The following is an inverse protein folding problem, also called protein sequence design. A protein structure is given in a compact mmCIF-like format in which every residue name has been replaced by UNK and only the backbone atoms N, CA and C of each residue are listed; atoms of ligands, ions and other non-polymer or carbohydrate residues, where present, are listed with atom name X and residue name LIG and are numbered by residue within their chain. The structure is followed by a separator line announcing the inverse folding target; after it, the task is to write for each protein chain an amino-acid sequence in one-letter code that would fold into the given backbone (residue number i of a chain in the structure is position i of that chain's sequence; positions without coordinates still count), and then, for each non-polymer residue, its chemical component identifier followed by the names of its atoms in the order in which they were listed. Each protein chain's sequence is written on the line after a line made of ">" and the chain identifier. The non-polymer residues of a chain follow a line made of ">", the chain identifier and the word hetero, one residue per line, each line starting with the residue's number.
data_IF_145117445292
#
_entry.id   IF_145117445292
#
_cell.length_a   1.000
_cell.length_b   1.000
_cell.length_c   1.000
_cell.angle_alpha   90.00
_cell.angle_beta   90.00
_cell.angle_gamma   90.00
#
_symmetry.space_group_name_H-M   'P 1'
#
loop_
_entity.id
_entity.type
_entity.pdbx_description
1 polymer ?
#
# COMPACT_ATOMS: atom_id res chain seq x y z
N UNK A 1 20.66 15.99 -18.07
CA UNK A 1 20.70 15.02 -16.64
C UNK A 1 19.17 14.94 -16.33
N UNK A 2 18.59 13.39 -16.24
CA UNK A 2 17.20 13.49 -15.58
C UNK A 2 17.61 13.71 -14.29
N UNK A 3 16.94 14.21 -13.41
CA UNK A 3 17.17 14.17 -11.79
C UNK A 3 16.56 12.43 -11.67
N UNK A 4 17.96 11.35 -10.79
CA UNK A 4 16.98 10.31 -10.32
C UNK A 4 15.81 10.53 -9.15
N UNK A 5 15.21 8.87 -9.27
CA UNK A 5 14.14 9.50 -8.31
C UNK A 5 14.45 9.38 -6.95
N UNK A 6 13.86 9.84 -5.78
CA UNK A 6 14.25 9.74 -4.50
C UNK A 6 14.05 8.53 -3.40
N UNK A 7 13.53 7.34 -4.42
CA UNK A 7 13.36 6.42 -4.27
C UNK A 7 14.29 5.33 -4.64
N UNK A 8 14.88 5.25 -5.66
CA UNK A 8 16.05 4.78 -6.21
C UNK A 8 17.14 5.21 -5.60
N UNK A 9 18.01 6.37 -4.81
CA UNK A 9 18.37 7.48 -4.20
C UNK A 9 18.40 6.46 -2.67
N UNK A 10 17.28 6.64 -1.67
CA UNK A 10 17.31 5.87 -0.37
C UNK A 10 17.07 4.63 -0.64
N UNK A 11 16.54 4.13 -1.78
CA UNK A 11 17.09 2.33 -1.39
C UNK A 11 18.63 2.29 -1.60
N UNK A 12 19.41 3.03 -2.77
CA UNK A 12 20.51 2.50 -2.32
C UNK A 12 21.52 2.75 -1.78
N UNK A 13 21.05 3.90 -0.71
CA UNK A 13 21.52 4.10 0.51
C UNK A 13 21.09 3.31 1.94
N UNK A 14 19.94 2.77 1.64
CA UNK A 14 19.96 1.78 2.32
C UNK A 14 20.35 0.53 2.14
N UNK A 15 20.51 0.12 1.04
CA UNK A 15 21.60 -1.40 0.50
C UNK A 15 22.79 -0.74 1.00
N UNK A 16 23.44 0.41 1.26
CA UNK A 16 24.49 0.64 1.81
C UNK A 16 25.05 0.41 3.18
N UNK A 17 24.22 0.68 4.19
CA UNK A 17 23.66 0.47 5.08
C UNK A 17 24.05 -1.18 5.73
N UNK A 18 23.23 -1.66 4.94
CA UNK A 18 23.15 -3.17 4.62
C UNK A 18 25.01 -3.60 4.85
N UNK A 19 25.35 -3.23 3.40
CA UNK A 19 26.59 -3.65 3.50
C UNK A 19 27.72 -3.60 4.25
N UNK A 20 27.42 -1.86 4.88
CA UNK A 20 27.94 -1.68 6.26
C UNK A 20 27.97 -2.20 7.52
N UNK A 21 26.93 -3.12 7.04
CA UNK A 21 26.76 -4.10 8.45
C UNK A 21 25.43 -2.99 9.86
N UNK A 22 24.99 -1.76 9.28
CA UNK A 22 24.52 -0.95 9.98
C UNK A 22 23.09 -1.51 10.65
N UNK A 23 22.33 -1.86 9.36
CA UNK A 23 21.23 -2.36 9.28
C UNK A 23 21.26 -3.41 8.78
N UNK A 24 19.85 -4.63 9.31
CA UNK A 24 19.37 -5.67 8.63
C UNK A 24 18.28 -5.49 7.94
N UNK A 25 18.78 -5.88 6.31
CA UNK A 25 17.08 -5.39 5.39
C UNK A 25 16.57 -7.37 5.20
N UNK A 26 15.33 -7.35 6.21
CA UNK A 26 14.32 -8.29 5.39
C UNK A 26 13.93 -7.98 3.76
N UNK A 27 14.25 -8.62 2.89
CA UNK A 27 13.37 -8.31 1.10
C UNK A 27 12.86 -9.01 1.13
N UNK A 28 10.93 -8.96 0.68
CA UNK A 28 10.58 -9.58 0.19
C UNK A 28 11.01 -11.10 -0.94
N UNK A 29 10.30 -12.25 -0.55
CA UNK A 29 10.82 -13.55 -1.48
C UNK A 29 11.01 -12.96 -3.30
N UNK A 30 11.95 -13.13 -4.25
CA UNK A 30 12.03 -12.33 -5.23
C UNK A 30 10.21 -12.97 -6.05
N UNK A 31 10.01 -11.86 -6.39
CA UNK A 31 8.41 -11.80 -7.09
C UNK A 31 7.23 -11.61 -6.20
N UNK A 32 7.60 -11.68 -4.80
CA UNK A 32 6.32 -11.28 -3.71
C UNK A 32 5.51 -9.96 -3.73
N UNK A 33 6.11 -9.17 -3.95
CA UNK A 33 6.05 -8.22 -3.96
C UNK A 33 6.58 -6.63 -5.09
N UNK A 34 5.68 -6.16 -6.24
CA UNK A 34 6.43 -5.17 -7.08
C UNK A 34 6.74 -4.05 -5.88
N UNK A 35 5.82 -4.03 -4.60
CA UNK A 35 6.00 -2.26 -4.65
C UNK A 35 7.31 -1.79 -3.68
N UNK A 36 7.79 -2.71 -3.12
CA UNK A 36 9.26 -2.68 -2.87
C UNK A 36 9.95 -4.04 -2.62
N UNK A 37 10.81 -4.16 -3.12
CA UNK A 37 12.29 -5.20 -2.54
C UNK A 37 12.31 -5.20 -1.10
N UNK A 38 12.00 -4.54 -0.56
CA UNK A 38 12.40 -4.27 1.09
C UNK A 38 10.84 -4.28 1.73
N UNK A 39 11.18 -5.36 2.73
CA UNK A 39 9.98 -5.58 3.49
C UNK A 39 9.73 -5.08 4.53
N UNK A 40 11.16 -4.92 5.40
CA UNK A 40 11.52 -4.29 6.77
C UNK A 40 13.25 -3.89 6.72
N UNK A 41 13.40 -2.80 7.35
CA UNK A 41 15.02 -2.95 7.81
C UNK A 41 14.59 -2.57 9.44
N UNK A 42 15.85 -3.09 9.78
CA UNK A 42 16.06 -2.71 11.48
C UNK A 42 17.38 -2.57 11.59
N UNK A 43 17.65 -1.48 12.74
CA UNK A 43 18.92 -1.66 13.05
C UNK A 43 19.57 -2.85 13.78
N UNK A 44 20.87 -3.34 13.86
CA UNK A 44 21.60 -4.48 14.28
C UNK A 44 21.53 -3.45 15.67
N UNK A 45 21.23 -4.79 16.56
CA UNK A 45 21.26 -4.08 18.17
C UNK A 45 22.73 -3.38 18.53
N UNK A 46 23.90 -3.27 18.59
CA UNK A 46 24.80 -2.94 18.60
C UNK A 46 24.56 -1.44 18.53
N UNK A 47 24.32 -1.01 16.88
CA UNK A 47 24.12 0.09 16.36
C UNK A 47 22.94 0.72 16.80
N UNK A 48 21.86 0.37 17.16
CA UNK A 48 20.79 0.69 17.41
C UNK A 48 21.29 1.16 19.19
N UNK A 49 21.94 0.20 20.04
CA UNK A 49 22.38 0.76 21.11
C UNK A 49 23.41 1.98 21.59
N UNK A 50 24.16 1.98 20.34
CA UNK A 50 24.83 3.15 20.22
C UNK A 50 24.03 4.27 19.78
N UNK A 51 23.06 3.85 18.75
CA UNK A 51 21.62 5.16 18.41
C UNK A 51 21.22 6.09 19.44
N UNK A 52 20.74 4.75 20.56
CA UNK A 52 19.97 5.38 21.69
C UNK A 52 20.92 5.84 22.91
N UNK A 53 22.18 5.47 22.74
CA UNK A 53 22.94 6.29 23.95
C UNK A 53 23.68 7.59 23.64
N UNK A 54 23.56 7.96 22.01
CA UNK A 54 23.82 9.00 20.91
C UNK A 54 23.06 10.00 21.49
N UNK A 55 21.44 9.51 20.89
CA UNK A 55 20.21 10.21 20.85
C UNK A 55 20.06 10.54 22.15
N UNK A 56 19.81 10.08 24.11
CA UNK A 56 20.08 10.44 24.57
C UNK A 56 21.19 11.71 25.47
N UNK A 57 22.67 11.25 24.76
CA UNK A 57 23.32 12.59 25.11
C UNK A 57 22.93 13.59 24.39
N UNK A 58 22.63 13.79 23.22
CA UNK A 58 22.04 15.01 22.44
C UNK A 58 20.15 15.13 22.83
N UNK A 59 19.91 14.85 23.79
CA UNK A 59 18.57 14.84 23.98
C UNK A 59 17.29 15.04 22.49
N UNK A 60 17.36 13.68 21.64
CA UNK A 60 17.20 13.80 20.15
C UNK A 60 15.11 13.14 20.87
N UNK A 61 15.17 12.68 21.91
CA UNK A 61 13.84 11.83 22.29
C UNK A 61 13.95 11.38 23.59
N UNK A 62 12.42 11.33 24.31
CA UNK A 62 12.10 11.13 25.16
C UNK A 62 11.13 9.92 25.30
N UNK A 63 11.28 8.84 25.71
CA UNK A 63 10.49 8.05 25.86
C UNK A 63 9.65 8.27 27.14
N UNK A 64 8.31 8.03 27.14
CA UNK A 64 7.65 8.48 28.47
C UNK A 64 6.83 6.73 28.55
N UNK A 65 7.03 6.13 29.51
CA UNK A 65 6.31 4.78 29.88
C UNK A 65 6.05 4.74 31.21
N UNK A 66 5.16 4.63 31.25
CA UNK A 66 4.44 4.24 33.21
C UNK A 66 4.95 3.53 33.69
N UNK A 67 5.87 2.40 33.67
CA UNK A 67 6.01 1.08 33.91
C UNK A 67 7.02 1.47 34.75
N UNK A 68 8.24 2.41 34.37
CA UNK A 68 9.11 3.04 34.82
C UNK A 68 9.00 4.16 35.95
N UNK A 69 8.72 3.71 36.92
CA UNK A 69 8.85 5.06 37.92
C UNK A 69 8.12 6.56 38.38
N UNK A 70 7.23 6.47 39.28
CA UNK A 70 6.62 8.23 39.64
C UNK A 70 7.89 9.35 40.03
N UNK A 71 8.83 8.90 39.61
CA UNK A 71 10.00 9.13 40.89
C UNK A 71 11.45 9.94 39.58
N UNK A 72 11.05 9.98 38.42
CA UNK A 72 12.54 10.57 37.58
C UNK A 72 12.61 11.36 37.62
N UNK A 73 13.65 12.71 38.13
CA UNK A 73 13.50 14.02 38.21
C UNK A 73 12.78 15.03 37.09
N UNK A 74 11.84 15.68 37.12
CA UNK A 74 11.23 16.67 35.70
C UNK A 74 12.25 17.16 35.72
N UNK A 75 13.30 16.40 34.51
CA UNK A 75 14.66 17.45 34.19
C UNK A 75 13.93 18.45 33.01
N UNK A 76 14.58 19.76 33.18
CA UNK A 76 14.48 20.48 32.21
C UNK A 76 14.61 20.41 30.95
N UNK A 77 15.12 19.65 30.37
CA UNK A 77 15.56 19.55 28.84
C UNK A 77 15.08 19.33 27.96
N UNK A 78 15.29 20.45 26.65
CA UNK A 78 13.83 20.53 25.85
C UNK A 78 14.61 19.00 24.50
N UNK A 79 13.86 18.50 24.52
CA UNK A 79 13.95 17.22 23.81
C UNK A 79 12.98 17.25 22.06
N UNK A 80 13.60 17.05 21.22
CA UNK A 80 13.33 17.44 19.88
C UNK A 80 12.28 16.55 19.41
N UNK A 81 12.03 14.95 20.40
CA UNK A 81 11.06 14.21 19.86
C UNK A 81 10.46 13.57 20.96
N UNK A 82 9.04 13.16 21.05
CA UNK A 82 8.50 12.49 22.22
C UNK A 82 7.66 11.14 21.98
N UNK A 83 8.36 10.34 22.53
CA UNK A 83 7.65 8.57 22.43
C UNK A 83 6.59 8.01 23.37
N UNK A 84 5.62 8.02 23.18
CA UNK A 84 4.73 7.63 24.17
C UNK A 84 4.83 6.22 24.06
N UNK A 85 4.73 5.01 24.91
CA UNK A 85 4.27 3.82 24.99
C UNK A 85 2.99 3.45 25.90
N UNK A 86 2.26 2.97 25.86
CA UNK A 86 0.80 3.08 26.41
C UNK A 86 0.47 1.36 26.52
N UNK A 87 -0.03 1.43 27.74
CA UNK A 87 -0.69 0.39 27.76
C UNK A 87 -2.09 0.21 28.33
N UNK A 88 -2.51 -1.29 28.02
CA UNK A 88 -4.39 -1.02 27.74
C UNK A 88 -4.74 -0.83 29.20
N UNK A 89 -4.04 -0.44 30.47
CA UNK A 89 -4.35 -0.49 31.83
C UNK A 89 -4.60 1.08 31.90
N UNK A 90 -3.74 2.12 30.86
CA UNK A 90 -3.26 3.34 31.54
C UNK A 90 -4.68 4.60 31.10
N UNK A 91 -5.64 4.16 31.74
CA UNK A 91 -7.15 4.92 31.60
C UNK A 91 -6.78 6.36 32.02
N UNK A 92 -5.98 6.92 33.03
CA UNK A 92 -5.24 7.70 33.41
C UNK A 92 -4.53 8.55 33.20
N UNK A 93 -4.48 9.71 32.87
CA UNK A 93 -4.05 10.81 32.19
C UNK A 93 -2.43 10.97 31.93
N UNK A 94 -2.22 10.61 31.01
CA UNK A 94 -0.44 10.18 29.87
C UNK A 94 0.43 11.27 30.64
N UNK A 95 1.39 11.21 31.31
CA UNK A 95 2.05 12.13 31.67
C UNK A 95 3.34 12.72 31.07
N UNK A 96 2.00 13.66 30.54
CA UNK A 96 2.41 14.48 29.50
C UNK A 96 3.53 15.43 29.64
N UNK A 97 4.57 15.83 29.13
CA UNK A 97 5.36 17.11 29.60
C UNK A 97 5.20 18.65 29.96
N UNK A 98 5.10 19.30 30.61
CA UNK A 98 4.76 20.72 30.46
C UNK A 98 4.79 21.61 28.96
N UNK A 99 4.11 22.46 29.00
CA UNK A 99 3.73 22.95 27.61
C UNK A 99 4.82 23.69 27.42
N UNK A 100 5.44 24.55 28.30
CA UNK A 100 7.16 25.05 28.38
C UNK A 100 8.43 23.61 27.72
N UNK A 101 8.01 22.92 28.11
CA UNK A 101 9.42 21.42 27.82
C UNK A 101 8.73 20.90 26.12
N UNK A 102 7.38 21.76 25.74
CA UNK A 102 7.12 20.72 24.96
C UNK A 102 7.16 21.43 23.24
N UNK A 103 7.43 22.70 23.29
CA UNK A 103 7.39 24.03 22.23
C UNK A 103 8.35 23.67 21.12
N UNK A 104 9.17 23.13 21.42
CA UNK A 104 10.40 22.44 20.20
C UNK A 104 9.93 21.44 19.97
N UNK A 105 9.21 20.39 20.14
CA UNK A 105 8.69 18.95 19.93
C UNK A 105 8.73 18.99 18.00
N UNK A 106 9.48 18.14 17.10
CA UNK A 106 9.87 17.96 16.40
C UNK A 106 8.70 16.63 15.74
N UNK A 107 9.30 15.82 16.62
CA UNK A 107 8.32 14.60 16.51
C UNK A 107 7.44 14.11 17.58
N UNK A 108 6.51 13.18 17.24
CA UNK A 108 5.41 12.72 18.37
C UNK A 108 5.12 11.33 17.87
N UNK A 109 5.24 10.04 18.89
CA UNK A 109 5.34 9.02 18.25
C UNK A 109 4.30 8.62 19.41
N UNK A 110 2.61 7.93 18.86
CA UNK A 110 2.10 7.00 20.32
C UNK A 110 1.73 6.00 19.54
N UNK A 111 2.10 4.76 20.68
CA UNK A 111 2.19 3.19 20.04
C UNK A 111 1.68 2.84 21.34
N UNK A 112 0.47 2.15 21.41
CA UNK A 112 0.10 1.00 22.37
C UNK A 112 0.54 0.02 22.13
N UNK A 113 0.95 -0.83 23.43
CA UNK A 113 1.74 -2.01 23.39
C UNK A 113 1.05 -3.11 22.75
N UNK A 114 0.02 -2.94 22.74
CA UNK A 114 -1.58 -3.91 22.42
C UNK A 114 -2.12 -3.13 21.40
N UNK A 115 -2.66 -4.51 20.29
CA UNK A 115 -3.82 -4.17 19.21
C UNK A 115 -4.98 -4.02 19.33
N UNK A 116 -4.98 -3.57 20.54
CA UNK A 116 -6.34 -3.06 21.18
C UNK A 116 -7.17 -1.61 21.07
N UNK A 117 -8.06 -1.90 19.53
CA UNK A 117 -8.29 -0.52 19.59
C UNK A 117 -9.42 0.26 20.33
N UNK A 118 -10.25 -0.64 21.07
CA UNK A 118 -11.64 -0.09 22.06
C UNK A 118 -11.08 0.58 23.21
N UNK A 119 -9.67 0.43 23.74
CA UNK A 119 -8.94 0.87 24.57
C UNK A 119 -8.32 2.23 25.06
N UNK A 120 -7.71 2.92 23.93
CA UNK A 120 -7.14 4.50 23.83
C UNK A 120 -8.06 5.56 23.07
N UNK A 121 -8.36 6.56 24.24
CA UNK A 121 -9.06 7.69 24.17
C UNK A 121 -7.88 8.58 22.67
N UNK A 122 -8.07 8.64 21.80
CA UNK A 122 -7.11 9.61 20.85
C UNK A 122 -7.27 10.47 20.91
N UNK A 123 -8.55 11.66 22.02
CA UNK A 123 -8.77 12.44 22.23
C UNK A 123 -7.74 13.10 23.13
N UNK A 124 -7.35 12.88 23.94
CA UNK A 124 -6.73 13.71 24.95
C UNK A 124 -5.60 13.37 24.64
N UNK A 125 -4.67 12.71 23.84
CA UNK A 125 -3.54 12.63 23.37
C UNK A 125 -3.44 13.84 22.24
N UNK A 126 -4.35 14.01 21.47
CA UNK A 126 -4.79 15.02 20.28
C UNK A 126 -4.91 16.28 21.07
N UNK A 127 -5.17 16.28 21.87
CA UNK A 127 -5.66 17.87 23.19
C UNK A 127 -4.06 18.48 23.60
N UNK A 128 -3.34 17.30 23.50
CA UNK A 128 -1.87 17.63 24.46
C UNK A 128 -1.18 18.70 23.12
N UNK A 129 -1.23 17.71 21.86
CA UNK A 129 0.01 17.79 20.64
C UNK A 129 -0.95 19.02 20.21
N UNK A 130 -2.19 19.53 20.18
CA UNK A 130 -2.95 20.44 19.31
C UNK A 130 -1.70 21.83 19.26
N UNK A 131 -0.99 22.14 20.18
CA UNK A 131 -0.21 23.46 20.27
C UNK A 131 1.05 23.30 19.82
N UNK A 132 1.91 21.95 19.14
CA UNK A 132 3.16 21.55 19.12
C UNK A 132 3.33 22.41 17.41
N UNK A 133 3.16 23.72 17.31
CA UNK A 133 3.71 24.06 15.86
C UNK A 133 4.97 23.71 15.10
N UNK A 134 5.82 23.31 15.72
CA UNK A 134 6.97 22.70 15.34
C UNK A 134 7.02 21.00 14.98
N UNK A 135 5.96 20.28 15.39
CA UNK A 135 6.21 19.00 14.41
C UNK A 135 6.19 18.78 12.90
N UNK A 136 7.18 17.81 13.11
CA UNK A 136 7.46 17.28 11.17
C UNK A 136 7.16 16.20 11.46
N UNK A 137 6.83 15.16 12.43
CA UNK A 137 6.18 13.62 12.55
C UNK A 137 4.90 14.06 13.16
N UNK A 138 4.45 13.21 12.98
CA UNK A 138 3.36 13.06 13.81
C UNK A 138 2.63 11.43 13.40
N UNK A 139 2.40 10.42 14.75
CA UNK A 139 2.49 9.35 14.48
C UNK A 139 1.69 8.61 15.89
N UNK A 140 0.04 8.27 15.45
CA UNK A 140 -0.62 7.62 16.39
C UNK A 140 -1.59 6.76 15.81
N UNK A 141 -0.38 5.15 16.21
CA UNK A 141 -1.29 4.07 15.93
C UNK A 141 -1.85 3.46 16.24
N UNK A 142 -2.75 3.03 17.10
CA UNK A 142 -3.86 2.80 17.69
C UNK A 142 -4.84 3.77 18.49
N UNK A 143 -5.98 4.01 18.13
CA UNK A 143 -6.94 5.02 18.95
C UNK A 143 -7.95 4.67 18.78
N UNK A 144 -9.38 4.96 19.50
CA UNK A 144 -10.72 5.07 19.00
C UNK A 144 -11.37 6.37 19.29
N UNK A 145 -12.14 7.19 18.29
CA UNK A 145 -12.84 8.42 18.62
C UNK A 145 -14.08 8.32 18.84
N UNK A 146 -14.60 7.24 19.12
CA UNK A 146 -16.00 6.96 19.39
C UNK A 146 -16.17 7.45 20.97
N UNK A 147 -16.59 8.79 21.20
CA UNK A 147 -17.52 8.78 22.79
C UNK A 147 -18.68 10.16 21.75
N UNK A 148 -19.78 9.49 22.56
CA UNK A 148 -20.72 10.92 22.23
C UNK A 148 -21.26 11.06 20.63
N UNK A 149 -22.34 10.39 20.54
CA UNK A 149 -23.20 11.23 19.87
C UNK A 149 -22.84 12.93 18.55
N UNK A 150 -21.85 12.95 18.53
CA UNK A 150 -21.05 14.04 17.97
C UNK A 150 -20.28 13.82 16.97
N UNK A 151 -20.65 14.18 15.91
CA UNK A 151 -19.37 14.22 14.33
C UNK A 151 -18.76 15.30 14.23
N UNK A 152 -19.00 16.71 15.11
CA UNK A 152 -18.88 18.35 14.90
C UNK A 152 -17.69 18.88 15.44
N UNK A 153 -17.20 17.57 16.28
CA UNK A 153 -15.79 18.44 16.77
C UNK A 153 -14.65 17.32 17.01
N UNK A 154 -13.84 16.79 15.65
CA UNK A 154 -13.16 15.93 15.26
C UNK A 154 -11.65 16.46 16.24
N UNK A 155 -10.79 16.09 17.57
CA UNK A 155 -9.40 16.25 17.67
C UNK A 155 -8.46 16.30 17.15
N UNK A 156 -8.68 15.69 15.88
CA UNK A 156 -7.99 16.37 14.31
C UNK A 156 -8.25 17.06 13.77
N UNK A 157 -9.60 18.22 14.45
CA UNK A 157 -9.52 19.73 13.53
C UNK A 157 -8.28 20.68 13.60
N UNK A 158 -7.29 19.90 14.55
CA UNK A 158 -6.25 21.17 14.66
C UNK A 158 -5.08 20.40 13.91
N UNK A 159 -5.22 19.68 13.10
CA UNK A 159 -3.98 18.63 12.65
C UNK A 159 -3.49 19.77 11.22
N UNK A 160 -4.42 20.50 10.77
CA UNK A 160 -3.73 21.54 9.54
C UNK A 160 -2.93 23.09 10.24
N UNK A 161 -3.00 22.98 11.52
CA UNK A 161 -1.99 24.28 12.09
C UNK A 161 -0.87 23.58 12.19
N UNK A 162 -0.39 22.30 12.31
CA UNK A 162 1.06 21.27 12.37
C UNK A 162 1.60 22.31 10.53
N UNK A 163 1.83 23.26 10.22
CA UNK A 163 2.42 23.99 8.92
C UNK A 163 3.74 23.59 8.54
N UNK A 164 4.80 22.66 9.62
CA UNK A 164 6.09 21.77 9.28
C UNK A 164 5.84 20.64 9.34
N UNK A 165 4.60 20.03 9.12
CA UNK A 165 4.57 18.71 9.26
C UNK A 165 4.69 18.03 7.62
N UNK A 166 5.69 17.07 7.85
CA UNK A 166 6.15 16.38 6.86
C UNK A 166 5.77 14.60 6.86
N UNK A 167 5.47 14.26 7.69
CA UNK A 167 4.55 12.97 8.12
C UNK A 167 3.66 12.80 8.75
N UNK A 168 2.56 12.62 8.82
CA UNK A 168 1.71 12.37 8.97
C UNK A 168 0.80 10.70 9.26
N UNK A 169 0.70 10.30 10.21
CA UNK A 169 0.71 8.54 10.70
C UNK A 169 -0.53 8.41 11.35
N UNK A 170 -1.59 8.15 11.19
CA UNK A 170 -2.65 8.00 12.05
C UNK A 170 -3.30 6.59 11.48
N UNK A 171 -3.52 5.42 12.68
CA UNK A 171 -4.67 4.17 12.39
C UNK A 171 -5.56 4.13 13.60
N UNK A 172 -6.62 4.62 13.01
CA UNK A 172 -8.03 4.33 13.54
C UNK A 172 -9.01 4.26 12.89
N UNK A 173 -10.05 3.72 14.02
CA UNK A 173 -11.99 3.24 13.62
C UNK A 173 -11.93 4.27 12.52
N UNK A 174 -12.08 5.21 13.24
CA UNK A 174 -12.85 6.61 12.91
C UNK A 174 -11.90 7.40 12.66
N UNK A 175 -11.62 8.76 11.25
CA UNK A 175 -10.81 9.06 11.28
C UNK A 175 -11.62 10.47 10.45
N UNK A 176 -11.42 11.60 11.00
CA UNK A 176 -12.31 12.80 10.60
C UNK A 176 -11.08 14.11 10.27
N UNK A 177 -10.76 14.32 9.01
CA UNK A 177 -9.40 15.36 8.48
C UNK A 177 -10.25 16.65 7.97
N UNK A 178 -9.51 18.07 8.65
CA UNK A 178 -10.04 18.86 7.96
C UNK A 178 -9.96 19.48 7.06
N UNK A 179 -10.50 20.53 6.34
CA UNK A 179 -10.47 21.01 5.75
C UNK A 179 -9.10 21.71 5.31
N UNK A 180 -8.80 22.50 6.21
CA UNK A 180 -7.12 22.98 7.10
C UNK A 180 -6.32 21.65 6.51
N UNK A 181 -6.31 20.99 6.47
CA UNK A 181 -5.13 19.65 6.15
C UNK A 181 -4.55 20.41 4.90
N UNK A 182 -5.47 20.73 3.82
CA UNK A 182 -4.77 21.54 2.51
C UNK A 182 -3.60 22.71 2.94
N UNK A 183 -3.88 23.03 4.19
CA UNK A 183 -2.79 24.03 4.44
C UNK A 183 -1.32 23.38 4.84
N UNK A 184 -0.89 22.23 4.93
CA UNK A 184 -0.15 21.60 5.29
C UNK A 184 1.41 21.21 3.74
N UNK A 185 1.40 21.99 3.26
CA UNK A 185 2.21 22.33 1.85
C UNK A 185 3.63 21.50 1.68
N UNK A 186 4.31 20.99 3.62
CA UNK A 186 5.51 20.64 2.88
C UNK A 186 4.80 18.70 3.30
N UNK A 187 3.86 18.60 3.30
CA UNK A 187 3.37 17.12 4.10
C UNK A 187 4.15 16.24 3.09
N UNK A 188 4.88 15.28 3.23
CA UNK A 188 5.59 14.51 2.13
C UNK A 188 4.79 13.14 2.60
N UNK A 189 4.23 12.65 3.37
CA UNK A 189 4.07 11.20 3.67
C UNK A 189 2.54 11.75 4.68
N UNK A 190 1.14 11.32 3.75
CA UNK A 190 0.19 10.67 4.58
C UNK A 190 -0.84 8.74 4.49
N UNK A 191 -0.10 8.46 5.81
CA UNK A 191 -0.41 6.79 6.14
C UNK A 191 -1.84 7.06 7.33
N UNK A 192 -2.58 6.74 6.70
CA UNK A 192 -3.84 6.21 7.36
C UNK A 192 -4.30 4.78 6.96
N UNK A 193 -3.30 3.86 6.66
CA UNK A 193 -2.84 2.70 6.40
C UNK A 193 -3.90 2.16 7.27
N UNK A 194 -4.96 0.61 6.99
CA UNK A 194 -5.28 0.04 8.79
C UNK A 194 -6.50 1.10 9.52
N UNK A 195 -6.40 1.83 9.22
CA UNK A 195 -7.93 2.77 9.35
C UNK A 195 -8.95 2.00 8.55
N UNK A 196 -10.77 2.60 9.15
CA UNK A 196 -11.84 1.81 8.56
C UNK A 196 -12.55 3.10 7.96
N UNK A 197 -12.73 3.64 8.54
CA UNK A 197 -14.16 4.89 7.63
C UNK A 197 -12.85 6.21 8.02
N UNK A 198 -12.59 6.64 7.03
CA UNK A 198 -11.74 7.97 6.81
C UNK A 198 -12.62 9.19 5.95
N UNK A 199 -13.14 10.07 7.02
CA UNK A 199 -13.50 11.15 6.32
C UNK A 199 -12.29 12.22 6.03
N UNK A 200 -11.97 12.25 4.81
CA UNK A 200 -10.81 13.57 4.37
C UNK A 200 -11.65 14.42 3.32
N UNK A 201 -11.56 15.60 4.09
CA UNK A 201 -11.67 16.63 2.80
C UNK A 201 -10.92 16.74 1.87
N UNK A 202 -11.88 17.41 0.74
CA UNK A 202 -11.36 17.23 -1.10
C UNK A 202 -10.19 18.30 -0.85
N UNK A 203 -9.09 17.85 -0.13
CA UNK A 203 -7.99 19.00 -0.31
C UNK A 203 -6.50 18.44 -0.48
N UNK A 204 -6.41 16.59 -0.85
CA UNK A 204 -5.45 16.75 -1.45
C UNK A 204 -5.06 16.84 -2.53
N UNK A 205 -5.78 17.66 -3.61
CA UNK A 205 -5.06 18.18 -4.79
C UNK A 205 -4.02 19.39 -4.49
N UNK A 206 -3.84 20.30 -2.92
CA UNK A 206 -2.98 21.10 -2.87
C UNK A 206 -1.79 20.49 -2.13
N UNK A 207 -1.75 19.08 -1.98
CA UNK A 207 -0.64 18.98 -1.47
C UNK A 207 0.34 18.57 -2.57
N UNK A 208 1.35 18.95 -2.83
CA UNK A 208 1.94 18.91 -4.33
C UNK A 208 3.00 17.27 -4.10
N UNK A 209 3.72 17.50 -2.86
CA UNK A 209 4.73 16.56 -2.63
C UNK A 209 4.40 14.80 -1.71
N UNK A 210 2.91 14.91 -1.63
CA UNK A 210 2.05 13.65 -0.97
C UNK A 210 2.83 12.44 -1.54
N UNK A 211 2.94 11.75 -0.93
CA UNK A 211 2.63 10.41 -0.50
C UNK A 211 1.55 9.75 -0.19
N UNK A 212 0.69 8.85 -0.49
CA UNK A 212 -0.18 8.61 0.59
C UNK A 212 -0.80 7.32 0.48
N UNK A 213 -1.01 7.19 1.94
CA UNK A 213 -1.76 5.76 2.41
C UNK A 213 -2.54 5.45 2.59
N UNK A 214 -3.77 5.86 1.84
CA UNK A 214 -5.45 5.59 1.89
C UNK A 214 -5.66 4.77 2.84
N UNK A 215 -6.81 5.22 3.61
CA UNK A 215 -7.76 4.04 4.16
C UNK A 215 -8.92 4.18 3.17
N UNK A 216 -10.33 3.48 3.83
CA UNK A 216 -11.75 4.06 2.58
C UNK A 216 -12.03 5.46 3.07
N UNK A 217 -11.61 6.39 1.78
CA UNK A 217 -12.24 7.69 2.14
C UNK A 217 -13.73 8.00 1.88
N UNK A 218 -14.40 8.75 2.52
CA UNK A 218 -15.83 9.31 2.44
C UNK A 218 -16.18 10.96 2.38
N UNK A 219 -16.32 11.75 1.64
CA UNK A 219 -16.66 11.62 0.22
C UNK A 219 -15.37 11.07 -1.01
N UNK A 220 -16.14 10.74 -2.10
CA UNK A 220 -14.79 10.72 -3.25
C UNK A 220 -13.82 11.70 -3.34
N UNK A 221 -12.49 11.29 -3.26
CA UNK A 221 -11.30 12.50 -3.42
C UNK A 221 -10.66 12.88 -4.42
N UNK A 222 -10.56 14.14 -4.87
CA UNK A 222 -9.90 14.58 -5.86
C UNK A 222 -8.11 14.46 -5.84
N UNK A 223 -7.55 13.67 -6.53
CA UNK A 223 -6.14 13.86 -6.35
C UNK A 223 -5.04 14.43 -7.26
N UNK A 224 -3.94 14.86 -6.83
CA UNK A 224 -3.32 16.21 -6.97
C UNK A 224 -2.48 15.62 -8.17
N UNK A 225 -1.95 16.74 -9.49
CA UNK A 225 -1.31 15.91 -10.64
C UNK A 225 -0.02 16.06 -10.42
N UNK A 226 0.30 16.48 -9.32
CA UNK A 226 1.87 16.25 -9.02
C UNK A 226 1.97 14.68 -7.97
N UNK A 227 1.00 13.98 -8.02
CA UNK A 227 1.39 12.75 -6.78
C UNK A 227 2.53 11.74 -7.77
N UNK A 228 3.73 11.54 -7.10
CA UNK A 228 4.53 10.30 -7.32
C UNK A 228 3.76 8.62 -7.28
N UNK A 229 3.76 9.14 -6.16
CA UNK A 229 3.17 7.49 -5.48
C UNK A 229 1.96 7.32 -5.06
N UNK A 230 1.08 6.37 -5.13
CA UNK A 230 -0.50 6.25 -4.80
C UNK A 230 -0.71 4.64 -4.51
N UNK A 231 -0.52 4.27 -3.25
CA UNK A 231 -0.64 3.35 -2.77
C UNK A 231 -1.58 2.44 -2.81
N UNK A 232 -2.93 3.21 -2.53
CA UNK A 232 -4.42 2.87 -1.92
C UNK A 232 -5.90 3.58 -3.07
N UNK A 233 -4.94 3.67 -4.36
CA UNK A 233 -6.31 3.79 -4.97
C UNK A 233 -7.63 3.04 -5.38
N UNK A 234 -8.73 3.65 -4.95
CA UNK A 234 -9.88 2.36 -5.33
C UNK A 234 -11.49 3.86 -5.82
N UNK A 235 -11.62 3.07 -6.93
CA UNK A 235 -12.54 3.98 -7.76
C UNK A 235 -13.94 4.02 -7.08
N UNK A 236 -14.21 3.47 -6.15
CA UNK A 236 -15.52 3.71 -4.99
C UNK A 236 -15.11 4.93 -4.14
N UNK A 237 -13.65 5.22 -4.19
CA UNK A 237 -13.18 6.76 -3.00
C UNK A 237 -13.06 7.78 -3.66
N UNK A 238 -12.27 7.35 -4.75
CA UNK A 238 -11.61 8.53 -5.81
C UNK A 238 -11.88 8.23 -7.34
N UNK A 239 -12.11 9.72 -8.08
CA UNK A 239 -12.43 9.77 -8.77
C UNK A 239 -11.20 9.14 -10.44
N UNK A 240 -11.71 8.06 -11.22
CA UNK A 240 -10.98 7.53 -12.06
C UNK A 240 -9.89 8.68 -13.15
N UNK A 241 -10.81 9.65 -13.50
CA UNK A 241 -10.25 10.96 -14.52
C UNK A 241 -9.56 11.64 -13.84
N UNK A 242 -8.90 11.38 -12.46
CA UNK A 242 -8.15 12.23 -11.87
C UNK A 242 -6.62 11.50 -12.13
N UNK A 243 -6.89 10.21 -12.27
CA UNK A 243 -5.20 9.28 -12.54
C UNK A 243 -5.24 9.41 -13.61
N UNK A 244 -6.37 9.53 -14.54
CA UNK A 244 -5.29 10.26 -15.84
C UNK A 244 -4.43 11.26 -16.11
N UNK A 245 -4.41 11.97 -14.54
CA UNK A 245 -4.17 13.31 -14.85
C UNK A 245 -3.04 13.68 -14.40
N UNK A 246 -2.22 11.92 -13.51
CA UNK A 246 -1.11 11.76 -12.85
C UNK A 246 -0.11 10.84 -13.31
N UNK A 247 0.57 12.21 -14.24
CA UNK A 247 1.65 11.93 -15.22
C UNK A 247 3.00 12.14 -15.11
N UNK A 248 3.33 12.06 -13.84
CA UNK A 248 4.26 11.38 -12.73
C UNK A 248 4.30 10.42 -12.21
N UNK A 249 3.20 9.83 -11.61
CA UNK A 249 3.31 8.56 -11.28
C UNK A 249 4.44 7.62 -11.39
N UNK A 250 4.85 6.84 -10.74
CA UNK A 250 5.97 6.07 -10.51
C UNK A 250 5.39 4.80 -9.79
N UNK A 251 4.51 5.41 -8.80
CA UNK A 251 3.98 4.22 -7.91
C UNK A 251 2.75 4.15 -7.52
N UNK A 252 1.58 2.86 -7.98
CA UNK A 252 0.27 2.58 -8.34
C UNK A 252 0.01 1.19 -7.67
N UNK A 253 -0.72 1.27 -6.58
CA UNK A 253 -1.85 0.46 -6.41
C UNK A 253 -3.37 0.55 -6.36
N UNK A 254 -4.17 0.02 -7.08
CA UNK A 254 -5.43 0.58 -7.02
C UNK A 254 -5.90 -0.81 -6.96
N UNK A 255 -7.46 -0.38 -6.79
CA UNK A 255 -8.44 -1.48 -6.50
C UNK A 255 -9.53 -1.26 -7.30
N UNK A 256 -10.18 -1.65 -8.50
CA UNK A 256 -11.37 -1.89 -9.53
C UNK A 256 -12.27 -2.27 -9.35
N UNK A 257 -13.19 -1.96 -8.83
CA UNK A 257 -14.45 -2.71 -8.17
C UNK A 257 -15.58 -2.45 -9.27
N UNK A 258 -16.18 -3.93 -9.69
CA UNK A 258 -17.42 -3.02 -10.42
C UNK A 258 -18.04 -2.26 -11.39
N UNK A 259 -17.03 -2.14 -11.74
CA UNK A 259 -16.87 -0.99 -13.41
C UNK A 259 -15.63 -1.18 -14.44
N UNK A 260 -16.22 -1.93 -15.51
CA UNK A 260 -15.43 -1.51 -16.22
C UNK A 260 -14.30 -0.72 -17.18
N UNK A 261 -15.31 0.58 -17.63
CA UNK A 261 -14.96 1.73 -17.96
C UNK A 261 -14.03 2.44 -16.87
N UNK A 262 -14.12 2.79 -15.90
CA UNK A 262 -13.13 2.60 -14.63
C UNK A 262 -11.67 1.90 -15.36
N UNK A 263 -11.80 0.63 -15.17
CA UNK A 263 -10.80 -0.16 -15.50
C UNK A 263 -10.09 0.42 -16.94
N UNK A 264 -10.51 0.39 -18.03
CA UNK A 264 -10.11 0.61 -18.82
C UNK A 264 -9.57 2.28 -19.02
N UNK A 265 -10.10 3.25 -18.48
CA UNK A 265 -9.53 4.30 -18.20
C UNK A 265 -8.24 4.24 -17.40
N UNK A 266 -8.06 3.59 -16.44
CA UNK A 266 -7.04 3.34 -15.66
C UNK A 266 -5.53 2.50 -16.30
N UNK A 267 -6.34 1.35 -17.43
CA UNK A 267 -5.23 1.22 -18.19
C UNK A 267 -4.41 1.39 -19.17
N UNK A 268 -5.49 2.20 -19.67
CA UNK A 268 -5.22 3.46 -21.16
C UNK A 268 -3.69 4.37 -20.39
N UNK A 269 -4.23 4.99 -19.16
CA UNK A 269 -3.14 5.98 -18.68
C UNK A 269 -2.10 5.11 -18.34
N UNK A 270 -2.30 4.30 -16.93
CA UNK A 270 -1.18 3.61 -17.18
C UNK A 270 0.10 2.86 -17.97
N UNK A 271 -0.57 2.26 -19.25
CA UNK A 271 0.28 1.27 -20.19
C UNK A 271 1.11 2.78 -20.82
N UNK A 272 0.13 3.79 -21.10
CA UNK A 272 0.92 4.80 -21.99
C UNK A 272 2.44 5.64 -21.03
N UNK A 273 2.18 5.32 -19.69
CA UNK A 273 3.12 5.91 -19.05
C UNK A 273 4.40 5.52 -20.04
N UNK A 274 5.89 6.85 -19.69
CA UNK A 274 7.08 6.15 -20.01
C UNK A 274 8.11 4.97 -19.27
N UNK A 275 7.76 4.78 -17.94
CA UNK A 275 8.24 3.92 -17.04
C UNK A 275 7.36 3.93 -15.30
N UNK A 276 7.15 3.28 -15.09
CA UNK A 276 6.68 3.14 -13.53
C UNK A 276 7.56 1.92 -12.63
N UNK A 277 7.98 2.58 -11.66
CA UNK A 277 8.51 1.86 -11.08
C UNK A 277 8.07 0.37 -9.83
N UNK A 278 6.77 0.66 -9.83
CA UNK A 278 5.98 0.08 -8.71
C UNK A 278 4.69 0.16 -9.10
N UNK A 279 3.93 -1.30 -9.23
CA UNK A 279 2.87 -1.15 -10.07
C UNK A 279 1.90 -2.34 -9.24
N UNK A 280 0.69 -2.26 -8.86
CA UNK A 280 -0.07 -3.38 -7.92
C UNK A 280 -1.64 -3.21 -8.61
N UNK A 281 -2.28 -3.90 -9.45
CA UNK A 281 -3.95 -3.80 -9.50
C UNK A 281 -4.73 -4.71 -8.96
N UNK A 282 -5.82 -4.68 -8.23
CA UNK A 282 -6.53 -5.77 -7.73
C UNK A 282 -7.73 -5.30 -8.72
N UNK A 283 -8.49 -6.36 -9.29
CA UNK A 283 -9.95 -6.14 -10.06
C UNK A 283 -10.60 -6.66 -9.54
N UNK A 284 -11.84 -6.22 -9.10
CA UNK A 284 -12.82 -7.38 -8.32
C UNK A 284 -14.42 -7.12 -9.33
N UNK A 285 -15.09 -8.19 -9.16
CA UNK A 285 -16.35 -8.19 -9.44
C UNK A 285 -16.61 -7.67 -10.51
N UNK A 286 -15.67 -7.61 -12.00
CA UNK A 286 -15.55 -7.17 -13.00
C UNK A 286 -16.00 -8.36 -14.09
N UNK A 287 -17.25 -8.14 -15.11
CA UNK A 287 -17.46 -9.21 -15.82
C UNK A 287 -17.29 -9.04 -17.25
N UNK A 288 -16.03 -9.01 -17.35
CA UNK A 288 -15.10 -9.32 -18.55
C UNK A 288 -15.90 -10.15 -19.69
N UNK A 289 -17.15 -11.06 -19.81
CA UNK A 289 -17.56 -11.79 -20.60
C UNK A 289 -18.72 -10.74 -20.39
N UNK A 290 -19.03 -10.11 -20.61
CA UNK A 290 -20.39 -9.27 -20.53
C UNK A 290 -20.72 -8.25 -21.64
N UNK A 291 -21.64 -9.23 -22.55
CA UNK A 291 -21.86 -8.65 -24.09
C UNK A 291 -22.75 -7.34 -23.48
N UNK A 292 -22.47 -6.51 -24.01
CA UNK A 292 -24.11 -5.37 -23.83
C UNK A 292 -24.75 -5.83 -25.19
N UNK A 293 -25.85 -6.50 -24.85
CA UNK A 293 -26.64 -7.03 -25.98
C UNK A 293 -27.56 -6.22 -26.64
N UNK A 294 -27.01 -4.69 -26.71
CA UNK A 294 -27.53 -3.78 -27.97
C UNK A 294 -26.74 -3.23 -28.42
N UNK A 295 -25.53 -3.56 -28.80
CA UNK A 295 -24.54 -3.59 -29.83
C UNK A 295 -23.64 -4.53 -30.48
N UNK A 296 -23.58 -5.64 -31.58
CA UNK A 296 -22.99 -6.64 -31.73
C UNK A 296 -21.32 -6.60 -32.11
N UNK A 297 -20.80 -4.94 -32.00
CA UNK A 297 -19.50 -4.84 -31.86
C UNK A 297 -18.87 -5.21 -31.04
N UNK A 298 -19.05 -5.33 -29.54
CA UNK A 298 -18.48 -5.31 -28.36
C UNK A 298 -18.18 -6.66 -27.83
N UNK A 299 -18.24 -7.72 -28.85
CA UNK A 299 -17.73 -9.04 -28.05
C UNK A 299 -16.54 -9.20 -27.93
N UNK A 300 -15.28 -8.43 -27.93
CA UNK A 300 -14.25 -8.68 -27.21
C UNK A 300 -13.86 -7.45 -26.45
N UNK A 301 -14.29 -6.69 -26.70
CA UNK A 301 -14.17 -5.44 -25.69
C UNK A 301 -13.62 -5.88 -24.32
N UNK A 302 -14.12 -6.86 -23.53
CA UNK A 302 -13.74 -7.34 -22.44
C UNK A 302 -12.38 -8.41 -22.38
N UNK A 303 -12.29 -9.24 -23.53
CA UNK A 303 -10.88 -9.87 -23.60
C UNK A 303 -9.66 -8.48 -24.15
N UNK A 304 -10.12 -7.78 -24.74
CA UNK A 304 -8.79 -6.79 -25.39
C UNK A 304 -8.35 -5.86 -23.65
N UNK A 305 -9.19 -5.53 -23.03
CA UNK A 305 -8.91 -4.86 -21.87
C UNK A 305 -8.08 -5.75 -20.96
N UNK A 306 -8.49 -7.04 -20.94
CA UNK A 306 -7.73 -8.06 -20.21
C UNK A 306 -6.59 -8.77 -20.86
N UNK A 307 -6.28 -8.59 -21.89
CA UNK A 307 -4.92 -8.70 -22.96
C UNK A 307 -4.08 -7.70 -22.75
N UNK A 308 -4.57 -6.34 -22.19
CA UNK A 308 -3.90 -5.12 -22.40
C UNK A 308 -3.73 -5.02 -20.98
N UNK A 309 -4.50 -5.95 -19.52
CA UNK A 309 -3.78 -5.59 -18.42
C UNK A 309 -2.95 -6.73 -18.39
N UNK A 310 -2.91 -7.68 -18.61
CA UNK A 310 -2.14 -9.21 -18.52
C UNK A 310 -0.67 -8.69 -18.93
N UNK A 311 -1.02 -7.97 -20.82
CA UNK A 311 0.22 -7.93 -21.12
C UNK A 311 1.05 -6.75 -20.68
N UNK A 312 0.47 -5.35 -19.82
CA UNK A 312 1.06 -4.11 -19.75
C UNK A 312 2.68 -4.72 -19.23
N UNK A 313 3.28 -3.57 -20.04
CA UNK A 313 4.45 -3.69 -19.63
C UNK A 313 4.95 -2.72 -18.12
N UNK A 314 3.69 -1.96 -17.55
CA UNK A 314 3.92 -1.30 -16.14
C UNK A 314 2.89 -2.02 -15.15
N UNK A 315 2.16 -3.28 -15.45
CA UNK A 315 1.54 -3.89 -14.57
C UNK A 315 2.45 -5.05 -14.00
N UNK A 316 2.71 -4.91 -12.56
CA UNK A 316 3.64 -6.12 -11.76
C UNK A 316 3.13 -7.00 -10.70
N UNK A 317 2.30 -6.25 -10.32
CA UNK A 317 1.39 -7.01 -9.23
C UNK A 317 0.02 -7.59 -9.84
N UNK A 318 -0.77 -8.35 -10.76
CA UNK A 318 -2.16 -8.47 -10.83
C UNK A 318 -2.87 -9.63 -10.06
N UNK A 319 -4.18 -9.13 -9.35
CA UNK A 319 -5.04 -10.34 -8.54
C UNK A 319 -6.37 -9.71 -9.19
N UNK A 320 -6.98 -10.58 -9.66
CA UNK A 320 -8.42 -11.00 -10.16
C UNK A 320 -8.98 -11.76 -9.79
N UNK A 321 -10.46 -11.29 -8.47
CA UNK A 321 -10.91 -11.35 -7.77
C UNK A 321 -12.72 -11.12 -8.36
N UNK A 322 -13.43 -12.31 -8.19
CA UNK A 322 -14.86 -12.22 -8.00
C UNK A 322 -15.03 -12.00 -9.41
N UNK A 323 -14.15 -12.06 -11.09
CA UNK A 323 -14.48 -11.31 -11.84
C UNK A 323 -14.48 -12.31 -13.20
N UNK A 324 -15.69 -12.71 -13.42
CA UNK A 324 -16.26 -13.40 -14.93
C UNK A 324 -15.47 -13.27 -15.73
N UNK A 325 -14.38 -14.63 -16.39
CA UNK A 325 -13.77 -15.02 -17.67
C UNK A 325 -13.68 -15.96 -18.19
N UNK A 326 -14.33 -16.41 -19.20
CA UNK A 326 -14.55 -17.75 -19.64
C UNK A 326 -13.24 -18.33 -20.21
N UNK A 327 -12.52 -17.34 -20.77
CA UNK A 327 -11.22 -17.59 -21.11
C UNK A 327 -10.39 -16.44 -21.21
N UNK A 328 -8.85 -16.87 -20.87
CA UNK A 328 -8.00 -16.14 -21.15
C UNK A 328 -7.83 -15.99 -22.64
N UNK A 329 -7.17 -14.38 -22.57
CA UNK A 329 -6.70 -13.96 -24.27
C UNK A 329 -5.16 -14.51 -24.69
N UNK A 330 -5.22 -14.93 -26.18
CA UNK A 330 -4.39 -15.23 -26.43
C UNK A 330 -2.89 -14.88 -26.42
N UNK A 331 -2.17 -14.81 -25.77
CA UNK A 331 -0.57 -14.21 -26.26
C UNK A 331 -0.29 -14.35 -27.50
N UNK A 332 0.35 -12.77 -28.04
CA UNK A 332 0.50 -12.14 -29.56
C UNK A 332 1.54 -11.53 -29.04
N UNK A 333 3.16 -12.78 -29.30
CA UNK A 333 4.04 -11.23 -29.32
C UNK A 333 4.26 -10.13 -30.08
N UNK A 334 4.18 -10.45 -30.88
CA UNK A 334 4.19 -8.97 -32.07
C UNK A 334 3.32 -7.87 -31.79
N UNK A 335 2.10 -8.24 -31.04
CA UNK A 335 1.30 -7.03 -30.49
C UNK A 335 2.29 -6.05 -29.60
N UNK A 336 3.11 -6.95 -28.70
CA UNK A 336 4.01 -5.76 -27.39
C UNK A 336 4.78 -5.72 -27.60
N UNK A 337 5.20 -4.60 -27.84
CA UNK A 337 6.93 -3.91 -28.38
C UNK A 337 8.37 -3.80 -27.07
N UNK A 338 7.32 -4.65 -26.14
CA UNK A 338 7.62 -4.86 -24.66
C UNK A 338 7.45 -5.44 -24.16
N UNK A 339 8.43 -6.31 -23.17
CA UNK A 339 7.85 -7.64 -22.88
C UNK A 339 7.49 -7.05 -21.47
N UNK A 340 5.90 -8.06 -21.17
CA UNK A 340 4.71 -8.02 -20.57
C UNK A 340 5.97 -7.76 -18.37
N UNK A 341 5.10 -7.00 -17.76
CA UNK A 341 6.24 -6.35 -16.53
C UNK A 341 5.30 -7.84 -15.53
N UNK A 342 4.59 -8.20 -15.80
CA UNK A 342 4.06 -8.96 -14.51
C UNK A 342 4.83 -10.22 -14.24
N UNK A 343 5.37 -9.85 -12.84
CA UNK A 343 5.94 -10.66 -11.97
C UNK A 343 4.96 -11.95 -10.68
N UNK A 344 3.82 -11.18 -10.73
CA UNK A 344 2.76 -11.94 -9.64
C UNK A 344 1.43 -11.82 -10.10
N UNK A 345 0.74 -13.23 -10.30
CA UNK A 345 -0.44 -13.17 -10.80
C UNK A 345 -1.74 -13.92 -9.38
N UNK A 346 -2.59 -13.36 -9.24
CA UNK A 346 -3.18 -14.45 -8.55
C UNK A 346 -5.06 -14.37 -9.26
N UNK A 347 -5.52 -15.08 -9.30
CA UNK A 347 -6.80 -15.95 -9.83
C UNK A 347 -7.73 -16.39 -8.88
N UNK A 348 -8.92 -15.30 -8.21
CA UNK A 348 -9.70 -16.06 -7.27
C UNK A 348 -10.83 -15.78 -7.97
N UNK A 349 -11.67 -16.73 -7.99
CA UNK A 349 -13.56 -16.73 -8.08
C UNK A 349 -13.66 -16.34 -9.89
N UNK A 350 -12.94 -16.70 -10.72
CA UNK A 350 -12.74 -15.94 -11.84
C UNK A 350 -13.82 -16.82 -13.20
N UNK A 351 -13.80 -18.03 -12.45
CA UNK A 351 -14.75 -18.96 -13.01
C UNK A 351 -14.19 -19.31 -15.00
N UNK A 352 -12.67 -19.54 -14.54
CA UNK A 352 -12.49 -19.89 -16.41
C UNK A 352 -12.44 -21.11 -16.83
N UNK A 353 -13.13 -21.58 -17.93
CA UNK A 353 -13.88 -23.05 -18.47
C UNK A 353 -12.72 -23.08 -19.28
N UNK A 354 -11.75 -22.42 -20.48
CA UNK A 354 -10.58 -22.96 -20.71
C UNK A 354 -9.18 -23.38 -20.26
N UNK A 355 -8.71 -23.73 -20.63
CA UNK A 355 -7.02 -24.05 -19.77
C UNK A 355 -6.37 -22.71 -19.69
N UNK A 356 -6.06 -21.80 -18.60
CA UNK A 356 -5.45 -20.75 -18.39
C UNK A 356 -3.92 -20.94 -19.17
N UNK A 357 -3.31 -22.10 -18.78
CA UNK A 357 -1.69 -22.77 -18.76
C UNK A 357 -1.52 -21.97 -20.27
N UNK A 358 -2.21 -21.70 -21.50
CA UNK A 358 -1.76 -21.52 -22.92
C UNK A 358 -1.53 -20.23 -22.98
N UNK A 359 -1.75 -19.34 -22.00
CA UNK A 359 -2.10 -17.98 -21.93
C UNK A 359 -0.78 -17.80 -20.92
N UNK A 360 -0.75 -18.18 -19.46
CA UNK A 360 -0.10 -18.30 -18.53
C UNK A 360 1.25 -18.29 -18.97
N UNK A 361 1.64 -19.02 -19.28
CA UNK A 361 2.60 -20.23 -19.44
C UNK A 361 3.89 -19.01 -20.45
N UNK A 362 3.32 -18.07 -21.46
CA UNK A 362 3.59 -16.91 -21.87
C UNK A 362 4.55 -16.22 -21.24
N UNK A 363 3.80 -15.78 -20.24
CA UNK A 363 4.84 -14.37 -19.44
C UNK A 363 6.03 -14.89 -19.00
N UNK A 364 6.97 -13.95 -19.39
CA UNK A 364 8.25 -14.27 -19.72
C UNK A 364 8.60 -13.32 -18.56
N UNK A 365 8.25 -12.60 -17.45
CA UNK A 365 8.56 -12.42 -15.90
C UNK A 365 7.84 -13.04 -14.98
N UNK A 366 6.75 -13.57 -15.32
CA UNK A 366 6.15 -14.01 -14.45
C UNK A 366 6.58 -15.45 -13.28
N UNK A 367 6.64 -14.90 -11.84
CA UNK A 367 7.57 -15.36 -10.94
C UNK A 367 6.49 -16.55 -10.07
N UNK A 368 5.21 -15.62 -9.61
CA UNK A 368 4.67 -16.31 -9.00
C UNK A 368 3.07 -16.10 -9.52
N UNK A 369 2.34 -17.31 -9.13
CA UNK A 369 1.21 -17.73 -10.01
C UNK A 369 0.67 -17.79 -9.00
N UNK A 370 -0.98 -17.94 -8.57
CA UNK A 370 -1.87 -18.56 -7.41
C UNK A 370 -3.24 -18.48 -7.96
N UNK A 371 -4.07 -19.57 -8.57
CA UNK A 371 -5.02 -20.13 -8.71
C UNK A 371 -6.04 -20.60 -8.12
N UNK A 372 -6.93 -19.52 -7.04
CA UNK A 372 -7.35 -20.25 -6.15
C UNK A 372 -8.95 -20.81 -6.35
N UNK A 373 -10.20 -20.88 -5.14
CA UNK A 373 -11.74 -20.86 -4.96
C UNK A 373 -12.13 -20.50 -6.68
N UNK A 374 -12.25 -21.66 -7.00
CA UNK A 374 -13.21 -21.43 -8.27
C UNK A 374 -12.28 -20.55 -9.10
N UNK A 375 -11.25 -20.13 -9.68
CA UNK A 375 -10.76 -19.51 -10.80
C UNK A 375 -10.39 -20.45 -11.82
N UNK A 376 -9.98 -22.06 -11.90
CA UNK A 376 -10.95 -22.41 -12.90
C UNK A 376 -11.60 -23.85 -12.95
N UNK A 377 -12.41 -23.50 -13.81
CA UNK A 377 -14.30 -24.72 -13.59
C UNK A 377 -13.71 -25.87 -14.80
N UNK A 378 -12.15 -25.70 -15.57
CA UNK A 378 -12.22 -26.81 -16.15
C UNK A 378 -11.27 -28.23 -15.51
N UNK A 379 -11.38 -29.62 -16.10
CA UNK A 379 -10.65 -30.71 -15.33
C UNK A 379 -9.43 -30.86 -15.60
N UNK A 380 -8.73 -30.14 -16.72
CA UNK A 380 -7.45 -30.58 -17.28
C UNK A 380 -6.71 -29.66 -17.47
N UNK A 381 -5.27 -29.19 -16.56
CA UNK A 381 -4.48 -28.24 -17.45
C UNK A 381 -3.44 -28.77 -18.08
N UNK A 382 -2.48 -27.86 -19.08
CA UNK A 382 -1.59 -28.26 -19.15
C UNK A 382 -0.45 -27.40 -19.61
N UNK A 383 1.04 -27.68 -19.03
CA UNK A 383 2.04 -26.56 -18.90
C UNK A 383 3.15 -27.11 -19.75
N UNK A 384 3.13 -26.91 -21.04
CA UNK A 384 4.00 -26.84 -22.19
C UNK A 384 5.38 -26.85 -22.03
N UNK A 385 6.57 -27.36 -22.75
CA UNK A 385 7.60 -27.38 -22.46
C UNK A 385 8.06 -26.54 -22.92
N UNK A 386 8.99 -25.78 -22.06
CA UNK A 386 9.55 -24.27 -21.84
C UNK A 386 8.80 -23.07 -21.66
N UNK A 387 7.80 -23.81 -21.03
CA UNK A 387 6.39 -22.74 -20.60
C UNK A 387 6.95 -22.18 -19.24
N UNK A 388 6.64 -21.12 -19.08
CA UNK A 388 6.84 -20.57 -17.13
C UNK A 388 8.42 -20.29 -17.49
N UNK A 389 9.11 -19.90 -18.28
CA UNK A 389 10.77 -19.44 -17.81
C UNK A 389 11.08 -18.84 -16.56
N UNK A 390 10.27 -18.46 -15.68
CA UNK A 390 10.85 -17.08 -14.39
C UNK A 390 9.92 -18.25 -13.32
N UNK A 391 8.91 -19.06 -13.43
CA UNK A 391 8.27 -19.48 -12.47
C UNK A 391 8.67 -20.14 -11.15
N UNK A 392 8.64 -19.14 -9.85
CA UNK A 392 9.52 -19.44 -9.00
C UNK A 392 8.15 -20.60 -7.92
N UNK A 393 6.99 -19.80 -7.68
CA UNK A 393 5.88 -20.18 -6.77
C UNK A 393 4.86 -20.65 -7.47
N UNK A 394 3.91 -21.64 -7.21
CA UNK A 394 2.78 -22.10 -8.26
C UNK A 394 2.12 -22.45 -6.56
N UNK A 395 0.85 -22.03 -6.41
CA UNK A 395 -0.01 -22.17 -5.93
C UNK A 395 -1.58 -22.44 -6.44
N UNK A 396 -1.94 -23.83 -6.26
CA UNK A 396 -3.02 -24.28 -6.80
C UNK A 396 -4.28 -24.68 -5.67
N UNK A 397 -4.77 -23.66 -4.97
CA UNK A 397 -5.99 -24.18 -4.10
C UNK A 397 -7.60 -24.13 -4.15
N UNK A 398 -7.89 -25.29 -3.91
CA UNK A 398 -9.50 -25.11 -3.91
C UNK A 398 -10.07 -25.29 -5.12
N UNK A 399 -9.29 -26.18 -6.06
CA UNK A 399 -9.78 -26.00 -7.40
C UNK A 399 -10.70 -27.33 -7.51
N UNK A 400 -11.68 -26.89 -7.16
CA UNK A 400 -13.17 -28.36 -7.12
C UNK A 400 -12.90 -29.42 -8.40
N UNK A 401 -12.93 -28.97 -9.12
CA UNK A 401 -12.80 -29.65 -11.06
C UNK A 401 -11.74 -29.70 -11.64
N UNK A 402 -10.97 -29.83 -10.70
CA UNK A 402 -9.55 -30.12 -11.43
C UNK A 402 -9.09 -31.24 -11.33
N UNK A 403 -9.06 -32.29 -12.42
CA UNK A 403 -9.13 -33.65 -12.15
C UNK A 403 -7.42 -33.74 -12.63
N UNK A 404 -7.30 -33.75 -13.42
CA UNK A 404 -5.65 -33.87 -14.15
C UNK A 404 -4.98 -32.54 -14.55
N UNK A 405 -3.79 -32.36 -14.16
CA UNK A 405 -2.60 -31.40 -14.54
C UNK A 405 -1.41 -32.31 -14.89
N UNK A 406 -0.92 -31.90 -16.26
CA UNK A 406 -0.02 -32.32 -17.12
C UNK A 406 1.16 -31.57 -17.12
N UNK A 407 2.09 -31.77 -16.86
CA UNK A 407 3.95 -31.07 -17.25
C UNK A 407 4.20 -31.63 -17.59
N UNK A 408 4.82 -30.89 -19.29
CA UNK A 408 5.72 -31.67 -20.08
C UNK A 408 7.57 -31.30 -19.02
N UNK A 409 8.14 -32.24 -20.30
CA UNK A 409 9.55 -31.88 -19.55
C UNK A 409 10.09 -30.64 -19.92
N UNK A 410 10.73 -29.94 -19.39
CA UNK A 410 11.21 -28.77 -19.49
C UNK A 410 10.44 -27.39 -19.00
N UNK A 411 9.51 -27.59 -18.65
CA UNK A 411 8.53 -26.85 -17.97
C UNK A 411 9.00 -25.86 -17.01
N UNK A 412 8.53 -24.98 -16.59
CA UNK A 412 8.72 -24.66 -15.13
C UNK A 412 9.97 -24.84 -14.41
N UNK A 413 11.22 -24.12 -15.29
CA UNK A 413 12.48 -25.14 -15.19
C UNK A 413 13.20 -24.27 -14.13
N UNK A 414 12.63 -22.89 -13.32
CA UNK A 414 13.25 -21.94 -12.09
C UNK A 414 12.29 -22.79 -11.03
N UNK A 415 11.01 -23.60 -11.29
CA UNK A 415 9.74 -23.63 -9.68
C UNK A 415 10.88 -24.15 -8.75
N UNK A 416 10.21 -23.43 -7.40
CA UNK A 416 10.92 -23.94 -6.27
C UNK A 416 10.54 -24.02 -5.36
N UNK A 417 8.85 -23.53 -5.32
CA UNK A 417 7.55 -23.49 -4.39
C UNK A 417 6.76 -23.91 -5.36
N UNK A 418 6.35 -25.36 -4.53
CA UNK A 418 4.40 -25.64 -5.26
C UNK A 418 4.15 -25.89 -4.15
N UNK A 419 2.72 -25.32 -4.20
CA UNK A 419 1.65 -26.07 -2.82
C UNK A 419 -0.15 -25.96 -3.70
N UNK A 420 -0.31 -27.33 -3.21
CA UNK A 420 -1.59 -27.88 -3.66
C UNK A 420 -2.49 -27.95 -2.62
N UNK A 421 -3.57 -27.25 -2.29
CA UNK A 421 -4.85 -27.60 -1.52
C UNK A 421 -6.08 -27.60 -2.40
N UNK A 422 -6.28 -29.03 -1.77
CA UNK A 422 -7.76 -29.46 -2.70
C UNK A 422 -8.86 -29.24 -2.14
#
# INVERSE_FOLDING_TARGET
>A
MGQEPMMDVAERYLEELAKRCMVEIEVHEEGKHAVTRLKSCRFHDLVRDLCLVKAKEENLYKVVDKRTSRDSPRAIDAHYGLVFRLDAEDISEPNFPPKEQTKHLCSFLCDPSQDNWEIFSGWRTMSQVKNLKMLRVLAILAFDMTFGSGFLKSPLRYVGNFIHLRCLRLRCRHINLPYSLGNLRYLETLDLSGSHRCRIQNVLWKLGRLRSRLGEPHPKLRLSKQLEILESFHNRFCYPEDICKLVNLRGFKATVHKNFEDLEHIINHISNLECMCISSLKIESCNFGQINSNNSNDNNRGLDVLLRVLFSRNIHELEIDRSLCKKLPDYQSHMFPDPAGLTQLKLHTTNIEEDPMGTLEKLPNLRILELGPNSFLGQEMICHSIGFPQLKHLVLHFLGNLKQWKVDEGAMPKLSGLRIEY
#
